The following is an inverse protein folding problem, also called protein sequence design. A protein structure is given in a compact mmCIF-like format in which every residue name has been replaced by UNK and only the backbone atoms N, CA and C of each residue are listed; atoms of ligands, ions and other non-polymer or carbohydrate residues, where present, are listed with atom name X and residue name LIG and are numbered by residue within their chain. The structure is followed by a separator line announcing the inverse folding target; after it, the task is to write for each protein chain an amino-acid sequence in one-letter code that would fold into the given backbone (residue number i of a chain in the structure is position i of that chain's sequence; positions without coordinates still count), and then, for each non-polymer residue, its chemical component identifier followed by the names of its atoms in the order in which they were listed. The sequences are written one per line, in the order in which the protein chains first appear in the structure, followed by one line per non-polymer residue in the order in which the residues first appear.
data_IF_088664976913
#
_entry.id   IF_088664976913
#
_cell.length_a   1.000
_cell.length_b   1.000
_cell.length_c   1.000
_cell.angle_alpha   90.00
_cell.angle_beta   90.00
_cell.angle_gamma   90.00
#
_symmetry.space_group_name_H-M   'P 1'
#
loop_
_entity.id
_entity.type
_entity.pdbx_description
1 polymer ?
#
# COMPACT_ATOMS: atom_id res chain seq x y z
N UNK A 1 -17.87 -18.57 4.52
CA UNK A 1 -17.64 -17.31 3.01
C UNK A 1 -18.96 -16.98 2.79
N UNK A 2 -18.70 -15.54 2.89
CA UNK A 2 -20.11 -15.05 2.48
C UNK A 2 -19.84 -14.91 1.11
N UNK A 3 -20.77 -15.74 0.01
CA UNK A 3 -21.11 -14.98 -1.52
C UNK A 3 -21.36 -13.67 -1.12
N UNK A 4 -20.64 -12.49 -1.35
CA UNK A 4 -20.54 -11.35 -2.53
C UNK A 4 -22.04 -11.79 -3.68
N UNK A 5 -22.75 -11.30 -2.81
CA UNK A 5 -23.94 -10.91 -4.36
C UNK A 5 -23.29 -9.45 -5.24
N UNK A 6 -23.07 -10.32 -5.77
CA UNK A 6 -22.59 -9.22 -7.10
C UNK A 6 -23.58 -8.47 -7.88
N UNK A 7 -24.74 -9.29 -7.80
CA UNK A 7 -25.76 -8.91 -8.47
C UNK A 7 -26.30 -7.27 -7.86
N UNK A 8 -26.41 -7.59 -6.12
CA UNK A 8 -26.66 -6.32 -5.35
C UNK A 8 -25.96 -5.25 -5.54
N UNK A 9 -24.86 -5.80 -6.15
CA UNK A 9 -23.60 -4.20 -6.33
C UNK A 9 -23.66 -3.87 -7.21
N UNK A 10 -24.03 -4.51 -8.40
CA UNK A 10 -24.25 -4.42 -9.75
C UNK A 10 -25.76 -3.23 -10.09
N UNK A 11 -27.09 -3.66 -9.22
CA UNK A 11 -28.38 -3.20 -9.48
C UNK A 11 -27.82 -1.74 -8.18
N UNK A 12 -26.85 -1.30 -7.17
CA UNK A 12 -26.90 -0.50 -6.32
C UNK A 12 -25.85 0.40 -7.25
N UNK A 13 -25.17 0.28 -7.93
CA UNK A 13 -24.15 0.69 -8.45
C UNK A 13 -25.22 1.84 -10.00
N UNK A 14 -25.95 0.85 -10.32
CA UNK A 14 -27.02 1.27 -11.69
C UNK A 14 -28.10 2.32 -10.88
N UNK A 15 -28.19 1.82 -9.42
CA UNK A 15 -29.25 3.13 -9.16
C UNK A 15 -28.67 4.55 -9.08
N UNK A 16 -27.24 4.36 -8.40
CA UNK A 16 -26.35 5.47 -8.49
C UNK A 16 -26.30 6.32 -9.69
N UNK A 17 -26.15 5.51 -11.27
CA UNK A 17 -25.93 6.01 -12.30
C UNK A 17 -26.92 6.87 -12.82
N UNK A 18 -28.11 6.43 -12.65
CA UNK A 18 -29.71 6.93 -12.80
C UNK A 18 -29.61 8.06 -12.22
N UNK A 19 -29.58 8.13 -10.96
CA UNK A 19 -29.80 9.18 -10.03
C UNK A 19 -28.66 10.66 -10.74
N UNK A 20 -27.50 10.20 -10.56
CA UNK A 20 -26.63 11.04 -11.36
C UNK A 20 -26.81 11.72 -12.86
N UNK A 21 -27.35 10.79 -13.51
CA UNK A 21 -27.80 10.68 -14.97
C UNK A 21 -28.81 11.80 -14.97
N UNK A 22 -29.81 11.62 -14.02
CA UNK A 22 -31.45 12.45 -13.75
C UNK A 22 -30.76 13.71 -13.37
N UNK A 23 -30.20 14.24 -12.34
CA UNK A 23 -29.54 15.36 -11.80
C UNK A 23 -28.90 16.14 -12.80
N UNK A 24 -28.05 15.76 -13.98
CA UNK A 24 -27.31 15.99 -14.87
C UNK A 24 -28.52 16.25 -15.90
N UNK A 25 -29.38 16.07 -16.37
CA UNK A 25 -30.46 15.73 -16.80
C UNK A 25 -31.37 17.37 -16.39
N UNK A 26 -31.81 17.49 -15.08
CA UNK A 26 -32.72 18.25 -14.82
C UNK A 26 -31.38 19.48 -14.41
N UNK A 27 -30.35 19.86 -14.35
CA UNK A 27 -29.39 20.42 -14.89
C UNK A 27 -29.33 21.09 -15.96
N UNK A 28 -29.30 20.65 -16.91
CA UNK A 28 -29.47 20.80 -18.43
C UNK A 28 -30.50 21.15 -18.91
N UNK A 29 -31.88 20.94 -18.26
CA UNK A 29 -33.20 21.05 -18.81
C UNK A 29 -33.39 22.31 -17.88
N UNK A 30 -32.97 23.04 -16.95
CA UNK A 30 -33.05 24.10 -16.19
C UNK A 30 -32.25 25.15 -17.04
N UNK A 31 -30.90 25.24 -17.60
CA UNK A 31 -30.11 25.60 -17.99
C UNK A 31 -30.67 26.12 -19.35
N UNK A 32 -31.26 25.19 -20.07
CA UNK A 32 -31.73 25.55 -21.04
C UNK A 32 -33.08 26.49 -21.07
N UNK A 33 -33.78 26.13 -19.70
CA UNK A 33 -34.87 26.47 -20.04
C UNK A 33 -34.39 28.63 -19.45
N UNK A 34 -33.61 28.34 -18.73
CA UNK A 34 -33.09 30.04 -17.83
C UNK A 34 -32.76 30.22 -18.69
N UNK A 35 -31.23 29.94 -19.80
CA UNK A 35 -30.61 30.66 -20.09
C UNK A 35 -30.47 30.56 -22.04
N UNK A 36 -30.80 29.51 -22.50
CA UNK A 36 -31.03 29.04 -23.84
C UNK A 36 -31.93 29.04 -24.90
N UNK A 37 -33.02 29.26 -24.09
CA UNK A 37 -34.65 29.93 -24.48
C UNK A 37 -34.49 31.20 -24.69
N UNK A 38 -34.46 31.95 -23.48
CA UNK A 38 -34.51 34.11 -23.95
C UNK A 38 -33.49 34.08 -24.90
N UNK A 39 -32.28 33.35 -24.86
CA UNK A 39 -31.16 34.20 -26.03
C UNK A 39 -31.24 33.58 -27.09
N UNK A 40 -32.09 32.44 -27.30
CA UNK A 40 -32.85 32.19 -29.05
C UNK A 40 -33.99 33.28 -29.08
N UNK A 41 -34.90 33.22 -28.47
CA UNK A 41 -36.33 34.10 -28.89
C UNK A 41 -35.97 35.23 -29.16
N UNK A 42 -34.86 35.78 -28.00
CA UNK A 42 -33.87 37.47 -28.44
C UNK A 42 -33.59 37.50 -29.61
N UNK A 43 -32.85 36.33 -30.16
CA UNK A 43 -31.74 35.96 -31.55
C UNK A 43 -32.78 36.24 -32.70
N UNK A 44 -34.12 35.25 -32.66
CA UNK A 44 -34.98 35.34 -33.32
C UNK A 44 -36.01 36.64 -33.73
N UNK A 45 -35.97 37.29 -32.37
CA UNK A 45 -36.91 38.50 -32.51
C UNK A 45 -35.65 39.68 -33.31
N UNK A 46 -34.24 40.16 -33.00
CA UNK A 46 -33.53 41.16 -33.60
C UNK A 46 -33.66 40.37 -34.89
N UNK A 47 -33.76 39.10 -35.48
CA UNK A 47 -33.28 38.94 -36.80
C UNK A 47 -34.59 39.18 -37.95
N UNK A 48 -35.91 39.74 -36.95
CA UNK A 48 -37.17 39.93 -37.78
C UNK A 48 -36.65 41.51 -37.65
N UNK A 49 -36.76 42.47 -36.66
CA UNK A 49 -36.32 43.61 -36.73
C UNK A 49 -35.18 44.59 -37.34
N UNK A 50 -34.23 43.38 -37.45
CA UNK A 50 -32.88 44.00 -38.62
C UNK A 50 -31.90 43.01 -39.14
N UNK A 51 -32.47 42.40 -39.87
CA UNK A 51 -31.84 40.74 -40.55
C UNK A 51 -30.30 41.22 -40.79
N UNK A 52 -29.97 42.80 -41.79
CA UNK A 52 -28.65 43.00 -41.69
C UNK A 52 -27.39 43.12 -40.03
N UNK A 53 -28.11 43.12 -39.56
CA UNK A 53 -26.98 42.89 -38.54
C UNK A 53 -27.27 41.70 -37.66
N UNK A 54 -28.31 41.02 -37.69
CA UNK A 54 -28.23 39.53 -37.26
C UNK A 54 -27.19 38.74 -37.95
N UNK A 55 -27.24 38.61 -38.90
CA UNK A 55 -26.47 38.19 -40.02
C UNK A 55 -24.98 38.44 -39.62
N UNK A 56 -24.91 39.46 -39.69
CA UNK A 56 -23.31 40.23 -39.31
C UNK A 56 -22.99 39.81 -38.01
N UNK A 57 -23.57 39.86 -36.81
CA UNK A 57 -23.61 39.03 -35.37
C UNK A 57 -23.39 37.48 -35.51
N UNK A 58 -24.05 37.28 -36.35
CA UNK A 58 -23.67 35.59 -36.55
C UNK A 58 -22.65 35.13 -36.89
N UNK A 59 -22.23 35.89 -37.85
CA UNK A 59 -21.00 35.68 -38.86
C UNK A 59 -20.10 35.69 -37.71
N UNK A 60 -20.13 36.73 -37.24
CA UNK A 60 -19.07 37.00 -36.37
C UNK A 60 -18.84 36.59 -34.81
N UNK A 61 -19.79 35.97 -34.27
CA UNK A 61 -20.27 34.89 -33.62
C UNK A 61 -19.28 33.24 -33.87
N UNK A 62 -19.94 33.02 -34.80
CA UNK A 62 -19.58 31.67 -35.69
C UNK A 62 -17.92 32.00 -36.10
N UNK A 63 -17.24 33.02 -36.11
CA UNK A 63 -15.98 32.99 -36.45
C UNK A 63 -15.02 33.42 -35.56
N UNK A 64 -15.86 33.91 -34.23
CA UNK A 64 -15.08 34.18 -32.82
C UNK A 64 -14.91 33.05 -32.11
N UNK A 65 -16.05 32.62 -32.09
CA UNK A 65 -16.34 31.00 -31.80
C UNK A 65 -15.09 30.28 -31.56
N UNK A 66 -14.67 30.02 -32.87
CA UNK A 66 -13.32 28.89 -33.55
C UNK A 66 -12.03 29.27 -32.98
N UNK A 67 -11.67 30.23 -32.97
CA UNK A 67 -10.25 30.66 -32.26
C UNK A 67 -10.92 30.44 -30.51
N UNK A 68 -11.55 30.77 -30.48
CA UNK A 68 -12.26 30.61 -28.51
C UNK A 68 -11.96 29.32 -27.91
N UNK A 69 -12.71 28.88 -28.91
CA UNK A 69 -12.77 26.67 -28.47
C UNK A 69 -10.92 26.55 -28.38
N UNK A 70 -10.69 26.85 -29.83
CA UNK A 70 -9.11 26.21 -30.58
C UNK A 70 -8.08 27.00 -28.58
N UNK A 71 -8.73 27.88 -28.14
CA UNK A 71 -7.77 28.56 -26.72
C UNK A 71 -8.48 27.60 -25.77
N UNK A 72 -9.26 27.32 -25.46
CA UNK A 72 -9.91 26.71 -24.38
C UNK A 72 -9.58 24.97 -24.17
N UNK A 73 -9.83 24.84 -25.86
CA UNK A 73 -9.12 23.28 -26.04
C UNK A 73 -7.50 23.24 -25.34
N UNK A 74 -6.64 23.95 -25.98
CA UNK A 74 -5.23 24.18 -25.98
C UNK A 74 -4.93 24.87 -24.56
N UNK A 75 -5.61 25.52 -23.99
CA UNK A 75 -5.62 25.84 -22.65
C UNK A 75 -5.39 24.43 -21.42
N UNK A 76 -7.07 23.78 -21.60
CA UNK A 76 -7.34 22.22 -20.97
C UNK A 76 -6.14 21.09 -21.57
N UNK A 77 -5.47 21.69 -22.82
CA UNK A 77 -4.61 20.06 -23.17
C UNK A 77 -3.37 20.48 -22.62
N UNK A 78 -3.14 21.85 -22.76
CA UNK A 78 -1.69 22.06 -21.55
C UNK A 78 -1.82 21.66 -20.17
N UNK A 79 -3.05 21.91 -19.72
CA UNK A 79 -3.13 22.01 -18.40
C UNK A 79 -2.79 20.43 -17.79
N UNK A 80 -3.33 19.49 -18.92
CA UNK A 80 -3.95 18.08 -18.50
C UNK A 80 -2.10 17.29 -19.06
N UNK A 81 -1.09 18.02 -20.18
CA UNK A 81 -0.03 17.88 -20.44
C UNK A 81 0.77 17.81 -18.97
N UNK A 82 0.58 19.05 -18.48
CA UNK A 82 1.54 19.54 -17.24
C UNK A 82 1.11 18.72 -15.83
N UNK A 83 0.31 18.43 -16.07
CA UNK A 83 -0.58 17.34 -14.60
C UNK A 83 0.35 15.93 -15.31
N UNK A 84 0.28 15.58 -16.25
CA UNK A 84 0.74 14.16 -16.44
C UNK A 84 1.98 14.11 -16.22
N UNK A 85 2.87 14.87 -17.11
CA UNK A 85 4.30 15.39 -16.89
C UNK A 85 4.69 15.52 -15.22
N UNK A 86 4.03 15.98 -14.45
CA UNK A 86 4.25 16.56 -12.93
C UNK A 86 3.88 14.99 -12.03
N UNK A 87 2.65 14.16 -12.56
CA UNK A 87 2.62 12.99 -11.96
C UNK A 87 3.65 11.81 -12.08
N UNK A 88 3.98 11.91 -13.75
CA UNK A 88 5.44 11.34 -14.49
C UNK A 88 6.26 11.73 -13.46
N UNK A 89 7.17 12.75 -13.25
CA UNK A 89 8.22 13.33 -12.86
C UNK A 89 8.05 12.44 -11.33
N UNK A 90 7.02 13.04 -10.52
CA UNK A 90 7.13 12.35 -8.58
C UNK A 90 6.68 10.44 -9.34
N UNK A 91 6.62 10.51 -10.14
CA UNK A 91 6.10 8.80 -9.78
C UNK A 91 8.18 8.34 -9.90
N UNK A 92 8.92 8.65 -10.74
CA UNK A 92 10.49 8.76 -11.40
C UNK A 92 10.78 9.05 -10.22
N UNK A 93 10.90 10.18 -9.08
CA UNK A 93 11.39 10.73 -8.04
C UNK A 93 11.05 9.86 -7.03
N UNK A 94 10.10 9.60 -6.69
CA UNK A 94 9.71 8.02 -5.38
C UNK A 94 10.43 7.14 -5.67
N UNK A 95 10.01 6.57 -7.02
CA UNK A 95 11.10 5.27 -7.06
C UNK A 95 12.25 5.28 -7.16
N UNK A 96 13.21 5.97 -7.62
CA UNK A 96 14.68 6.56 -7.44
C UNK A 96 14.67 6.58 -5.73
N UNK A 97 14.30 7.32 -5.10
CA UNK A 97 14.66 7.83 -3.68
C UNK A 97 14.41 6.44 -2.71
N UNK A 98 12.74 6.06 -3.11
CA UNK A 98 12.62 4.42 -2.80
C UNK A 98 13.94 3.03 -3.10
N UNK A 99 13.87 3.59 -3.95
CA UNK A 99 15.08 2.38 -4.75
C UNK A 99 16.88 3.14 -3.37
N UNK A 100 17.05 4.27 -3.51
CA UNK A 100 18.06 4.66 -3.33
C UNK A 100 18.10 4.33 -1.50
N UNK A 101 17.17 4.24 -0.51
CA UNK A 101 16.65 4.24 0.62
C UNK A 101 16.76 2.57 1.04
N UNK A 102 16.34 2.10 0.04
CA UNK A 102 16.40 0.59 0.27
C UNK A 102 17.79 -0.04 -0.17
N UNK A 103 18.68 0.50 -0.92
CA UNK A 103 20.12 0.01 -1.00
C UNK A 103 21.16 0.09 0.09
N UNK A 104 20.60 1.52 0.78
CA UNK A 104 21.12 2.09 1.93
C UNK A 104 21.22 1.27 3.04
N UNK A 105 19.92 0.55 3.26
CA UNK A 105 19.17 0.03 4.23
C UNK A 105 19.59 -1.31 4.22
N UNK A 106 19.78 -2.46 3.16
CA UNK A 106 20.39 -3.56 2.65
C UNK A 106 22.05 -3.52 2.89
N UNK A 107 22.89 -2.29 2.54
CA UNK A 107 24.14 -2.20 2.87
C UNK A 107 24.27 -2.40 4.54
N UNK A 108 23.48 -1.26 4.84
CA UNK A 108 23.82 -1.29 6.75
C UNK A 108 23.15 -2.27 7.17
N UNK A 109 22.15 -3.11 6.59
CA UNK A 109 22.35 -4.41 8.17
C UNK A 109 23.25 -5.22 7.25
N UNK A 110 23.44 -5.45 6.06
CA UNK A 110 25.21 -6.34 5.33
C UNK A 110 26.30 -6.36 6.59
N UNK A 111 26.57 -4.78 6.53
CA UNK A 111 27.95 -4.67 7.81
C UNK A 111 27.24 -4.96 8.92
N UNK A 112 26.11 -4.76 9.48
CA UNK A 112 25.64 -5.21 10.63
C UNK A 112 25.93 -6.51 10.95
N UNK A 113 25.52 -7.43 9.55
CA UNK A 113 25.60 -9.03 9.54
C UNK A 113 26.97 -9.43 10.37
N UNK A 114 27.67 -8.64 9.36
CA UNK A 114 29.46 -8.92 9.15
C UNK A 114 29.98 -8.81 10.85
N UNK A 115 29.45 -7.48 11.13
CA UNK A 115 30.02 -7.07 12.62
C UNK A 115 29.53 -7.72 13.15
N UNK A 116 28.45 -8.28 13.72
CA UNK A 116 27.92 -8.94 14.27
C UNK A 116 28.62 -10.63 14.04
N UNK A 117 29.10 -10.99 13.19
CA UNK A 117 29.70 -12.49 13.04
C UNK A 117 30.76 -11.97 13.38
N UNK A 118 31.87 -10.74 13.34
CA UNK A 118 33.15 -10.88 13.78
C UNK A 118 33.23 -10.33 14.99
N UNK A 119 32.22 -10.09 15.78
CA UNK A 119 32.21 -9.82 17.35
C UNK A 119 31.93 -11.07 17.84
N UNK A 120 31.40 -11.54 17.59
CA UNK A 120 30.99 -13.36 17.42
C UNK A 120 31.73 -14.23 18.12
N UNK A 121 32.68 -14.03 16.28
CA UNK A 121 33.94 -15.26 16.50
C UNK A 121 35.07 -14.71 17.59
N UNK A 122 34.98 -13.48 17.77
CA UNK A 122 35.83 -12.97 18.91
C UNK A 122 35.60 -12.96 20.02
N UNK A 123 34.22 -13.54 20.10
CA UNK A 123 33.56 -13.53 21.62
C UNK A 123 33.75 -15.08 21.91
N UNK A 124 34.21 -15.75 20.77
CA UNK A 124 34.15 -17.27 20.87
C UNK A 124 35.55 -17.65 20.85
N UNK A 125 36.34 -17.13 20.29
CA UNK A 125 37.84 -17.31 20.51
C UNK A 125 38.52 -16.80 21.65
N UNK A 126 37.95 -15.56 22.41
CA UNK A 126 38.43 -15.23 23.70
C UNK A 126 38.17 -16.19 24.28
N UNK A 127 36.66 -16.87 24.72
CA UNK A 127 36.10 -18.08 25.44
C UNK A 127 37.23 -18.80 25.43
N UNK A 128 37.55 -19.47 24.30
CA UNK A 128 38.11 -20.98 23.95
C UNK A 128 39.46 -20.25 24.48
N UNK A 129 40.29 -19.10 24.34
CA UNK A 129 41.62 -18.67 24.63
C UNK A 129 41.61 -19.03 26.07
N UNK A 130 40.36 -18.12 26.70
CA UNK A 130 40.95 -17.91 28.36
C UNK A 130 40.66 -19.64 28.73
N UNK A 131 39.72 -20.60 28.29
CA UNK A 131 39.38 -21.72 28.74
C UNK A 131 40.77 -22.40 28.65
N UNK A 132 41.62 -22.65 27.04
CA UNK A 132 42.92 -23.01 27.17
C UNK A 132 43.39 -22.79 28.14
N UNK A 133 44.23 -21.20 28.84
CA UNK A 133 44.61 -20.82 29.60
C UNK A 133 44.68 -21.54 30.97
N UNK A 134 43.08 -21.80 31.76
CA UNK A 134 42.77 -22.25 32.52
C UNK A 134 43.18 -23.60 32.89
N UNK A 135 42.70 -24.39 31.49
CA UNK A 135 43.76 -25.78 31.51
C UNK A 135 45.09 -26.10 31.75
N UNK A 136 45.15 -25.37 31.01
CA UNK A 136 47.33 -25.37 31.07
C UNK A 136 48.19 -25.08 32.11
N UNK A 137 47.26 -23.72 32.90
CA UNK A 137 47.53 -23.65 34.49
C UNK A 137 47.52 -24.73 34.93
N UNK A 138 46.49 -25.37 35.13
CA UNK A 138 45.87 -26.18 36.08
C UNK A 138 46.84 -27.70 35.84
N UNK A 139 47.13 -28.19 34.64
CA UNK A 139 47.71 -29.54 34.26
C UNK A 139 48.72 -29.57 34.14
N UNK A 140 49.36 -28.34 33.97
CA UNK A 140 50.36 -28.23 32.82
C UNK A 140 50.12 -28.19 31.43
N UNK A 141 51.07 -27.67 30.60
CA UNK A 141 51.12 -27.21 28.81
C UNK A 141 50.78 -28.49 28.11
N UNK A 142 51.42 -29.47 28.06
CA UNK A 142 50.68 -31.05 27.48
C UNK A 142 49.53 -31.76 27.90
N UNK A 143 49.75 -32.03 29.32
CA UNK A 143 48.65 -32.67 29.18
C UNK A 143 47.24 -32.16 28.77
N UNK A 144 46.99 -30.68 29.17
CA UNK A 144 45.94 -29.61 29.52
C UNK A 144 45.65 -29.34 28.14
N UNK A 145 46.27 -29.76 26.95
CA UNK A 145 45.99 -29.49 25.92
C UNK A 145 44.95 -30.48 24.89
N UNK A 146 45.47 -31.49 25.34
CA UNK A 146 44.70 -33.23 25.22
C UNK A 146 43.51 -33.17 25.90
N UNK A 147 43.18 -32.60 27.10
CA UNK A 147 42.30 -32.75 27.92
C UNK A 147 41.05 -32.09 27.09
N UNK A 148 41.80 -30.56 26.92
CA UNK A 148 40.59 -29.42 26.21
C UNK A 148 40.20 -29.67 24.88
N UNK A 149 41.01 -30.46 24.04
CA UNK A 149 40.91 -31.11 22.48
C UNK A 149 39.55 -32.34 22.45
N UNK A 150 39.66 -33.23 23.72
CA UNK A 150 38.37 -33.97 23.59
C UNK A 150 37.23 -33.55 24.17
N UNK A 151 37.82 -32.64 25.22
CA UNK A 151 36.67 -31.66 25.76
C UNK A 151 35.85 -30.98 24.46
N UNK A 152 35.93 -30.42 23.59
CA UNK A 152 35.26 -29.49 22.47
C UNK A 152 34.64 -30.56 21.55
N UNK A 153 35.87 -31.58 21.14
CA UNK A 153 35.47 -32.96 20.12
C UNK A 153 34.11 -33.35 21.12
N UNK A 154 34.20 -33.43 22.25
CA UNK A 154 32.83 -34.29 22.95
C UNK A 154 31.65 -32.94 22.77
N UNK A 155 31.54 -31.88 23.05
CA UNK A 155 30.57 -31.09 23.28
C UNK A 155 30.25 -30.63 21.34
N UNK A 156 31.00 -30.53 20.52
CA UNK A 156 30.97 -30.74 19.00
C UNK A 156 30.02 -31.84 18.30
N UNK A 157 30.37 -32.91 19.10
CA UNK A 157 29.81 -34.51 18.65
C UNK A 157 28.30 -34.44 19.45
N UNK A 158 28.15 -34.31 20.91
CA UNK A 158 27.00 -34.54 21.67
C UNK A 158 26.03 -33.40 21.09
N UNK A 159 26.46 -32.36 20.68
CA UNK A 159 25.15 -31.51 20.06
C UNK A 159 24.89 -31.91 18.77
N UNK A 160 25.19 -32.60 17.68
CA UNK A 160 24.43 -32.95 16.50
C UNK A 160 23.91 -34.54 16.95
N UNK A 161 23.93 -34.81 17.87
CA UNK A 161 23.08 -35.92 18.45
C UNK A 161 21.69 -35.63 19.05
N UNK A 162 22.38 -34.30 19.93
CA UNK A 162 20.46 -33.88 20.34
C UNK A 162 19.50 -33.53 19.17
N UNK A 163 19.87 -32.76 18.17
CA UNK A 163 18.63 -32.42 16.93
C UNK A 163 18.44 -33.56 16.34
N UNK A 164 19.20 -34.47 15.88
CA UNK A 164 18.61 -35.52 15.33
C UNK A 164 17.47 -36.17 15.99
N UNK A 165 17.46 -36.39 17.05
CA UNK A 165 16.66 -36.76 18.26
C UNK A 165 15.53 -36.23 18.73
N UNK A 166 15.16 -34.66 18.33
CA UNK A 166 14.92 -33.42 18.54
C UNK A 166 13.89 -33.48 16.97
N UNK A 167 14.57 -33.62 16.20
CA UNK A 167 13.84 -33.83 14.57
C UNK A 167 12.88 -35.07 14.38
N UNK A 168 13.48 -36.25 15.03
CA UNK A 168 12.47 -37.25 14.91
C UNK A 168 11.36 -37.26 15.69
N UNK A 169 11.44 -36.88 16.99
CA UNK A 169 10.14 -36.49 18.16
C UNK A 169 9.41 -35.34 17.13
N UNK A 170 9.54 -34.68 17.19
CA UNK A 170 8.85 -33.45 16.02
C UNK A 170 7.98 -34.00 14.84
N UNK A 171 9.10 -35.25 13.94
CA UNK A 171 7.69 -36.03 12.71
C UNK A 171 7.41 -37.51 13.24
N UNK A 172 7.83 -37.47 14.20
CA UNK A 172 6.42 -38.78 14.75
C UNK A 172 5.26 -38.06 15.20
N UNK A 173 5.46 -36.33 15.98
CA UNK A 173 4.22 -35.76 16.47
C UNK A 173 3.56 -35.58 15.41
N UNK A 174 4.05 -34.65 14.11
CA UNK A 174 3.71 -34.52 13.16
C UNK A 174 2.70 -35.23 12.44
N UNK A 175 3.24 -36.85 12.44
CA UNK A 175 2.52 -37.76 11.64
C UNK A 175 1.83 -38.43 12.67
N UNK A 176 1.20 -38.21 13.76
CA UNK A 176 -0.54 -37.90 14.75
C UNK A 176 -1.23 -37.46 14.80
N UNK A 177 -1.22 -36.52 14.26
CA UNK A 177 -1.92 -34.96 14.23
C UNK A 177 -2.89 -35.01 13.11
N UNK A 178 -2.71 -35.71 11.79
CA UNK A 178 -3.01 -35.88 10.44
C UNK A 178 -4.46 -37.22 10.61
N UNK A 179 -4.74 -37.39 12.14
CA UNK A 179 -5.36 -38.77 12.28
C UNK A 179 -6.32 -38.66 13.33
N UNK A 180 -7.00 -37.64 13.80
CA UNK A 180 -8.06 -36.68 14.42
C UNK A 180 -8.98 -35.77 13.57
N UNK A 181 -10.23 -36.60 13.20
CA UNK A 181 -11.11 -35.85 12.54
C UNK A 181 -12.03 -35.19 13.21
N UNK A 182 -12.60 -34.35 12.69
CA UNK A 182 -13.76 -34.01 13.47
C UNK A 182 -14.14 -33.47 14.58
N UNK A 183 -14.50 -32.18 15.55
CA UNK A 183 -14.99 -31.96 16.19
C UNK A 183 -15.73 -30.56 15.81
N UNK A 184 -16.68 -30.45 15.29
CA UNK A 184 -17.83 -28.80 15.58
C UNK A 184 -17.54 -28.51 16.87
N UNK A 185 -17.34 -26.99 16.91
CA UNK A 185 -17.87 -26.19 18.14
C UNK A 185 -17.10 -24.92 17.95
N UNK A 186 -17.98 -24.35 17.39
CA UNK A 186 -18.73 -23.20 17.93
C UNK A 186 -18.28 -22.53 19.75
N UNK A 187 -19.01 -21.16 19.57
CA UNK A 187 -18.86 -20.23 20.39
C UNK A 187 -17.25 -19.16 20.06
N UNK A 188 -17.23 -18.25 20.03
CA UNK A 188 -18.07 -17.30 20.43
C UNK A 188 -18.26 -15.66 20.03
N UNK A 189 -19.45 -15.41 19.83
CA UNK A 189 -19.50 -13.86 18.92
C UNK A 189 -19.07 -13.05 20.03
N UNK A 190 -18.12 -11.95 20.40
CA UNK A 190 -17.82 -10.70 21.20
C UNK A 190 -18.93 -9.84 20.61
N UNK A 191 -19.70 -9.82 21.04
CA UNK A 191 -20.62 -8.26 20.93
C UNK A 191 -20.14 -7.27 21.74
N UNK A 192 -19.11 -6.59 20.65
CA UNK A 192 -18.34 -5.29 21.28
C UNK A 192 -19.54 -4.42 21.98
N UNK A 193 -20.07 -4.27 23.61
CA UNK A 193 -20.26 -3.39 24.01
C UNK A 193 -20.61 -1.52 23.54
N UNK A 194 -22.12 -1.37 22.94
CA UNK A 194 -22.08 0.21 23.38
C UNK A 194 -21.95 0.86 24.71
N UNK A 195 -21.28 2.10 24.07
CA UNK A 195 -21.28 2.84 25.78
C UNK A 195 -20.56 3.93 26.09
N UNK A 196 -20.59 5.55 25.27
CA UNK A 196 -21.13 6.76 26.63
C UNK A 196 -21.17 7.51 25.36
N UNK A 197 -22.15 8.43 25.81
CA UNK A 197 -22.76 9.50 25.39
C UNK A 197 -21.62 10.60 26.18
N UNK A 198 -21.42 11.72 25.56
CA UNK A 198 -20.80 12.54 26.07
C UNK A 198 -21.83 14.05 26.09
N UNK A 199 -22.20 15.26 27.11
CA UNK A 199 -22.91 15.79 27.16
C UNK A 199 -22.43 17.23 26.52
N UNK A 200 -23.81 17.83 26.28
CA UNK A 200 -23.50 19.20 25.42
C UNK A 200 -22.71 20.27 25.68
N UNK A 201 -21.71 21.09 24.86
CA UNK A 201 -21.53 22.10 25.54
C UNK A 201 -22.33 23.36 24.81
N UNK A 202 -22.76 24.46 25.69
CA UNK A 202 -23.27 25.48 25.47
C UNK A 202 -23.17 26.46 24.34
N UNK A 203 -23.60 27.65 23.64
CA UNK A 203 -23.47 28.23 23.01
C UNK A 203 -23.08 29.43 23.82
N UNK A 204 -22.08 30.73 23.01
CA UNK A 204 -22.05 31.57 22.99
C UNK A 204 -21.27 32.40 21.93
#
# INVERSE_FOLDING_TARGET
MTSYDTKATQDDLQSHFDVYASHVRHSFSSFEEQYVRPLFNACVAMAKVRPVLATFVGIFVLLSLLPALAFIGFSLFTLASLAFLALLGFLIFASVALATYTSIFLTTLTILLFTSLFLTFCAVSAYFAVRLAVHVRLEGVRPGVGAWVHEVRERLLVSKRGEALTMERVAVQKAGEDDDGGSDGSGEVIKSEEVVDGPGVPSS
#
